data_IF_216744665760
#
_entry.id   IF_216744665760
#
_cell.length_a   1.000
_cell.length_b   1.000
_cell.length_c   1.000
_cell.angle_alpha   90.00
_cell.angle_beta   90.00
_cell.angle_gamma   90.00
#
_symmetry.space_group_name_H-M   'P 1'
#
loop_
_entity.id
_entity.type
_entity.pdbx_description
1 polymer ?
#
# COMPACT_ATOMS: atom_id res chain seq x y z
N UNK A 1 12.41 5.15 -0.86
CA UNK A 1 12.37 6.29 -2.26
C UNK A 1 12.02 7.08 -1.18
N UNK A 2 12.23 8.33 -1.92
CA UNK A 2 12.32 9.96 -1.76
C UNK A 2 10.26 10.13 -2.26
N UNK A 3 10.30 9.30 -3.58
CA UNK A 3 8.74 9.81 -3.54
C UNK A 3 7.81 8.22 -3.39
N UNK A 4 8.32 7.55 -2.03
CA UNK A 4 7.46 6.24 -1.83
C UNK A 4 7.02 5.12 -2.63
N UNK A 5 7.83 5.30 -3.76
CA UNK A 5 7.57 4.43 -5.35
C UNK A 5 8.37 3.02 -4.99
N UNK A 6 8.26 1.87 -5.68
CA UNK A 6 9.12 0.86 -5.67
C UNK A 6 9.22 0.33 -7.17
N UNK A 7 10.33 0.21 -8.00
CA UNK A 7 10.23 -0.15 -9.54
C UNK A 7 10.36 -1.59 -9.24
N UNK A 8 9.40 -2.16 -9.92
CA UNK A 8 10.20 -3.92 -10.22
C UNK A 8 9.66 -3.85 -11.77
N UNK A 9 10.41 -4.64 -12.12
CA UNK A 9 10.64 -5.04 -13.95
C UNK A 9 10.00 -3.70 -14.86
N UNK A 10 10.78 -2.70 -14.51
CA UNK A 10 10.48 -1.54 -15.30
C UNK A 10 9.10 -0.43 -14.96
N UNK A 11 8.40 -1.59 -13.78
CA UNK A 11 7.00 -0.42 -13.82
C UNK A 11 6.86 -0.07 -12.07
N UNK A 12 6.38 1.23 -11.98
CA UNK A 12 6.61 2.14 -10.92
C UNK A 12 5.19 2.19 -10.04
N UNK A 13 4.88 1.46 -8.50
CA UNK A 13 4.08 1.71 -8.04
C UNK A 13 4.36 1.43 -6.51
N UNK A 14 3.01 2.14 -5.83
CA UNK A 14 3.58 1.98 -4.50
C UNK A 14 3.87 0.81 -3.61
N UNK A 15 4.77 0.54 -2.72
CA UNK A 15 4.65 -1.04 -2.37
C UNK A 15 3.65 -1.83 -2.02
N UNK A 16 2.74 -0.92 -0.74
CA UNK A 16 1.38 -1.56 0.13
C UNK A 16 0.83 -1.93 -0.85
N UNK A 17 0.62 -0.94 -2.17
CA UNK A 17 -0.90 -1.37 -2.97
C UNK A 17 -0.23 -2.61 -4.18
N UNK A 18 0.57 -2.55 -4.59
CA UNK A 18 1.37 -3.69 -5.47
C UNK A 18 1.19 -5.26 -4.20
N UNK A 19 1.33 -5.25 -3.16
CA UNK A 19 1.50 -6.60 -2.13
C UNK A 19 0.24 -6.72 -1.61
N UNK A 20 -0.78 -5.40 -1.67
CA UNK A 20 -2.25 -5.96 -1.42
C UNK A 20 -2.87 -5.92 -2.87
N UNK A 21 -2.46 -5.81 -3.68
CA UNK A 21 -3.03 -5.95 -5.26
C UNK A 21 -2.93 -7.73 -5.43
N UNK A 22 -1.10 -8.09 -5.39
CA UNK A 22 -0.82 -9.09 -5.11
C UNK A 22 -1.46 -10.72 -4.59
N UNK A 23 -2.18 -10.39 -3.13
CA UNK A 23 -2.07 -11.39 -2.36
C UNK A 23 -3.79 -11.08 -1.61
N UNK A 24 -4.48 -10.08 -1.66
CA UNK A 24 -5.97 -9.89 -1.39
C UNK A 24 -6.86 -9.39 -2.37
N UNK A 25 -6.54 -8.73 -3.07
CA UNK A 25 -7.17 -7.49 -3.98
C UNK A 25 -6.81 -7.36 -5.76
N UNK A 26 -7.17 -8.31 -6.37
CA UNK A 26 -6.32 -8.55 -7.84
C UNK A 26 -6.62 -7.13 -8.63
N UNK A 27 -7.81 -6.63 -8.21
CA UNK A 27 -9.02 -5.66 -9.18
C UNK A 27 -8.57 -4.09 -8.37
N UNK A 28 -7.37 -3.73 -7.41
CA UNK A 28 -7.13 -3.08 -6.63
C UNK A 28 -6.86 -1.91 -7.29
N UNK A 29 -7.17 -0.73 -7.62
CA UNK A 29 -7.00 0.41 -8.26
C UNK A 29 -6.21 0.69 -8.06
N UNK A 30 -5.98 1.84 -6.91
CA UNK A 30 -5.58 3.05 -6.14
C UNK A 30 -5.36 2.54 -4.84
N UNK A 31 -4.21 3.45 -4.54
CA UNK A 31 -4.27 3.88 -2.64
C UNK A 31 -5.26 4.24 -2.01
N UNK A 32 -6.14 4.78 -3.29
CA UNK A 32 -7.21 5.48 -2.30
C UNK A 32 -7.94 4.46 -1.89
N UNK A 33 -8.49 3.72 -2.29
CA UNK A 33 -9.24 2.41 -1.60
C UNK A 33 -8.19 1.55 -0.73
N UNK A 34 -7.25 2.11 -0.30
CA UNK A 34 -6.81 1.05 0.84
C UNK A 34 -6.90 2.09 1.88
N UNK A 35 -6.93 1.98 3.56
CA UNK A 35 -6.72 2.39 4.89
C UNK A 35 -6.07 1.36 5.76
N UNK A 36 -5.42 1.90 6.32
CA UNK A 36 -4.15 1.37 7.13
C UNK A 36 -4.86 0.82 8.80
N UNK A 37 -5.19 -0.39 9.12
CA UNK A 37 -5.21 -0.35 10.52
C UNK A 37 -4.58 0.11 11.52
N UNK A 38 -5.76 0.36 12.66
CA UNK A 38 -5.14 1.31 13.71
C UNK A 38 -3.64 0.72 14.37
N UNK A 39 -3.18 -0.97 14.11
CA UNK A 39 -2.39 -1.03 14.83
C UNK A 39 -0.75 -1.30 13.82
N UNK A 40 -1.10 -0.74 12.77
CA UNK A 40 0.01 -0.93 11.80
C UNK A 40 0.66 0.84 12.09
N UNK A 41 1.89 0.43 12.84
CA UNK A 41 2.94 1.09 13.26
C UNK A 41 3.99 1.41 11.98
N UNK A 42 3.74 1.40 10.61
CA UNK A 42 4.66 1.49 9.26
C UNK A 42 3.38 1.65 8.48
N UNK A 43 2.07 2.38 8.67
CA UNK A 43 0.96 2.48 7.38
C UNK A 43 2.25 3.68 6.45
N UNK A 44 1.71 3.73 5.01
CA UNK A 44 2.01 4.26 4.34
C UNK A 44 2.00 6.16 4.50
N UNK A 45 1.04 6.18 4.67
CA UNK A 45 0.28 7.71 5.72
C UNK A 45 1.19 8.33 6.50
N UNK A 46 1.49 7.38 7.67
CA UNK A 46 2.70 7.90 8.59
C UNK A 46 4.02 8.87 8.00
N UNK A 47 4.52 8.33 6.98
CA UNK A 47 5.72 9.26 6.18
C UNK A 47 7.33 8.54 7.07
N UNK A 48 7.09 7.66 7.69
CA UNK A 48 8.10 7.31 8.03
C UNK A 48 9.05 6.95 7.33
N UNK A 49 10.33 5.96 7.82
CA UNK A 49 11.27 6.26 6.53
C UNK A 49 11.27 4.54 6.15
N UNK A 50 10.53 3.59 6.71
CA UNK A 50 10.12 2.29 6.63
C UNK A 50 8.48 2.13 6.72
N UNK A 51 7.86 1.51 5.15
CA UNK A 51 6.54 1.48 4.67
C UNK A 51 6.22 -0.28 5.05
N UNK A 52 4.65 -0.87 6.19
CA UNK A 52 4.56 -1.54 6.29
C UNK A 52 4.01 -1.90 4.75
N UNK A 53 4.22 -3.39 4.22
CA UNK A 53 3.95 -3.74 3.28
C UNK A 53 2.31 -5.20 3.22
N UNK A 54 2.74 -5.64 4.17
CA UNK A 54 2.07 -6.96 4.83
C UNK A 54 0.14 -6.13 4.18
N UNK A 55 -0.44 -7.04 3.76
CA UNK A 55 -1.50 -6.52 3.26
C UNK A 55 -2.47 -6.69 4.01
N UNK A 56 -2.67 -7.71 5.35
CA UNK A 56 -3.38 -7.22 6.29
C UNK A 56 -3.47 -6.59 7.15
N UNK A 57 -2.56 -5.50 7.07
CA UNK A 57 -2.03 -4.23 7.91
C UNK A 57 -2.87 -3.29 6.99
N UNK A 58 -3.64 -3.41 5.94
CA UNK A 58 -4.81 -2.73 5.36
C UNK A 58 -5.99 -3.06 5.11
N UNK A 59 -6.90 -2.48 5.10
CA UNK A 59 -8.63 -2.05 4.57
C UNK A 59 -8.94 -1.97 3.68
N UNK A 60 -9.89 -3.01 2.42
CA UNK A 60 -10.44 -2.10 1.28
C UNK A 60 -11.55 -0.97 2.01
N UNK A 61 -11.08 0.21 1.48
CA UNK A 61 -12.73 1.19 1.38
C UNK A 61 -13.43 1.84 -0.02
N UNK A 62 -14.14 1.63 -0.03
CA UNK A 62 -14.79 2.40 -0.72
C UNK A 62 -13.91 4.25 -0.93
N UNK A 63 -13.39 4.46 -2.38
CA UNK A 63 -13.25 5.77 -2.65
C UNK A 63 -14.47 6.19 -3.09
N UNK A 64 -14.07 7.81 -1.63
CA UNK A 64 -15.16 8.39 -2.36
C UNK A 64 -15.59 9.04 -3.23
#
# INVERSE_FOLDING_TARGET
SLDGRLQVSHRKGLPHVIYCRLWRWPDLQSHHELRAVDLCEFAFHMKKDEVCVNPYHYQRVETP
#
